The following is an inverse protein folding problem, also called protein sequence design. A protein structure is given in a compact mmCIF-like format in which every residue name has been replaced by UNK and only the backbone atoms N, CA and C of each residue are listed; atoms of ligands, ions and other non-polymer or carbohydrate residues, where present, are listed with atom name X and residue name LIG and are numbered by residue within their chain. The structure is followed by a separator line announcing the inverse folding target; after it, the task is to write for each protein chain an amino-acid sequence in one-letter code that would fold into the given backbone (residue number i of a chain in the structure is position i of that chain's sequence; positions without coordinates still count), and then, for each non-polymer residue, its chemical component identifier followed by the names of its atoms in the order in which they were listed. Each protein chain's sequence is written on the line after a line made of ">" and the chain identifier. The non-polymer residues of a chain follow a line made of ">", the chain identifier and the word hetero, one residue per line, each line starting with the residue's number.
data_IF_343459958228
#
_entry.id   IF_343459958228
#
_cell.length_a   1.000
_cell.length_b   1.000
_cell.length_c   1.000
_cell.angle_alpha   90.00
_cell.angle_beta   90.00
_cell.angle_gamma   90.00
#
_symmetry.space_group_name_H-M   'P 1'
#
loop_
_entity.id
_entity.type
_entity.pdbx_description
1 polymer ?
#
# COMPACT_ATOMS: atom_id res chain seq x y z
N UNK A 1 -37.04 34.07 3.74
CA UNK A 1 -36.97 33.17 5.11
C UNK A 1 -36.52 32.24 5.61
N UNK A 2 -35.70 32.11 5.74
CA UNK A 2 -34.61 30.27 5.76
C UNK A 2 -34.53 30.60 7.17
N UNK A 3 -34.66 29.54 7.68
CA UNK A 3 -34.59 28.96 9.38
C UNK A 3 -33.34 28.40 9.44
N UNK A 4 -32.35 28.95 10.28
CA UNK A 4 -30.87 28.72 10.80
C UNK A 4 -31.10 27.79 11.73
N UNK A 5 -31.16 26.40 11.34
CA UNK A 5 -31.32 25.21 12.99
C UNK A 5 -29.99 25.21 13.48
N UNK A 6 -29.44 25.90 14.53
CA UNK A 6 -28.40 26.01 14.80
C UNK A 6 -28.04 24.66 16.04
N UNK A 7 -27.75 24.04 15.91
CA UNK A 7 -28.07 22.42 16.92
C UNK A 7 -26.50 23.06 17.77
N UNK A 8 -26.67 22.89 19.30
CA UNK A 8 -25.78 23.07 20.53
C UNK A 8 -25.56 21.74 20.65
N UNK A 9 -24.37 21.37 20.22
CA UNK A 9 -23.99 20.20 21.20
C UNK A 9 -23.11 20.49 22.21
N UNK A 10 -23.70 20.16 23.29
CA UNK A 10 -23.96 20.17 24.27
C UNK A 10 -22.86 19.20 24.87
N UNK A 11 -21.11 19.40 25.09
CA UNK A 11 -20.05 18.21 25.42
C UNK A 11 -20.40 18.09 27.35
N UNK A 12 -21.17 17.08 27.67
CA UNK A 12 -20.99 16.93 29.39
C UNK A 12 -19.64 16.48 29.38
N UNK A 13 -18.77 16.98 29.69
CA UNK A 13 -17.63 16.95 30.91
C UNK A 13 -18.32 15.42 31.96
N UNK A 14 -18.49 14.33 31.35
CA UNK A 14 -18.67 13.33 32.67
C UNK A 14 -17.29 13.24 33.80
N UNK A 15 -17.21 13.64 34.05
CA UNK A 15 -15.84 13.48 35.60
C UNK A 15 -15.52 12.00 36.07
N UNK A 16 -14.71 11.31 35.64
CA UNK A 16 -14.15 10.09 36.16
C UNK A 16 -13.62 10.39 37.33
N UNK A 17 -14.26 9.70 38.39
CA UNK A 17 -13.58 9.49 39.55
C UNK A 17 -12.14 8.79 39.32
N UNK A 18 -11.31 9.37 40.12
CA UNK A 18 -9.69 8.66 39.97
C UNK A 18 -9.89 7.56 41.34
N UNK A 19 -9.82 6.60 40.66
CA UNK A 19 -9.41 5.33 41.32
C UNK A 19 -7.80 4.99 41.28
N UNK A 20 -7.47 4.53 42.87
CA UNK A 20 -6.00 4.71 43.13
C UNK A 20 -5.76 2.73 42.82
N UNK A 21 -4.83 3.78 41.73
CA UNK A 21 -4.44 1.95 40.91
C UNK A 21 -3.42 1.51 41.76
N UNK A 22 -3.62 0.47 42.40
CA UNK A 22 -2.83 -0.39 43.23
C UNK A 22 -1.78 -1.20 42.22
N UNK A 23 -0.53 -0.70 42.18
CA UNK A 23 0.44 -1.12 41.22
C UNK A 23 1.31 -2.48 41.06
N UNK A 24 1.38 -2.98 40.53
CA UNK A 24 1.22 -4.52 40.41
C UNK A 24 2.85 -5.01 40.96
N UNK A 25 3.16 -5.64 41.52
CA UNK A 25 4.47 -6.06 41.33
C UNK A 25 4.46 -6.61 40.46
N UNK A 26 6.09 -6.38 39.58
CA UNK A 26 6.49 -6.23 38.45
C UNK A 26 7.51 -7.79 38.40
N UNK A 27 6.76 -8.64 37.25
CA UNK A 27 7.20 -9.83 37.41
C UNK A 27 8.76 -10.18 36.88
N UNK A 28 9.91 -10.90 37.51
CA UNK A 28 10.92 -10.90 37.49
C UNK A 28 11.22 -11.75 36.35
N UNK A 29 11.39 -11.75 34.86
CA UNK A 29 10.84 -12.21 33.83
C UNK A 29 10.49 -11.88 32.52
N UNK A 30 11.65 -10.53 32.47
CA UNK A 30 10.87 -10.03 31.56
C UNK A 30 11.53 -10.41 29.57
N UNK A 31 10.63 -10.77 29.08
CA UNK A 31 11.21 -11.03 27.46
C UNK A 31 12.75 -10.63 27.11
N UNK A 32 13.60 -11.19 27.14
CA UNK A 32 14.95 -10.13 26.45
C UNK A 32 14.28 -9.48 24.93
N UNK A 33 14.10 -8.48 24.68
CA UNK A 33 13.86 -7.82 23.40
C UNK A 33 14.83 -8.47 22.96
N UNK A 34 14.32 -9.22 21.51
CA UNK A 34 14.86 -9.21 20.53
C UNK A 34 16.08 -8.20 19.89
N UNK A 35 17.22 -8.42 19.68
CA UNK A 35 18.53 -7.65 19.81
C UNK A 35 18.14 -6.84 18.41
N UNK A 36 17.31 -5.39 18.23
CA UNK A 36 17.48 -4.65 16.96
C UNK A 36 19.10 -5.00 16.99
N UNK A 37 19.00 -4.68 15.14
CA UNK A 37 20.17 -4.31 14.65
C UNK A 37 21.32 -5.09 13.99
N UNK A 38 20.53 -6.64 13.82
CA UNK A 38 21.64 -7.41 12.77
C UNK A 38 21.49 -6.04 11.31
N UNK A 39 22.60 -5.74 10.66
CA UNK A 39 21.70 -5.51 9.75
C UNK A 39 21.53 -6.19 8.55
N UNK A 40 20.27 -6.11 7.73
CA UNK A 40 19.91 -7.14 6.98
C UNK A 40 21.28 -7.09 5.54
N UNK A 41 21.20 -8.00 5.01
CA UNK A 41 22.31 -7.70 3.87
C UNK A 41 21.95 -7.03 3.36
N UNK A 42 22.85 -5.86 2.65
CA UNK A 42 22.94 -4.68 2.12
C UNK A 42 22.77 -5.38 0.10
N UNK A 43 21.06 -5.19 -0.42
CA UNK A 43 20.77 -5.38 -1.32
C UNK A 43 21.59 -4.36 -2.28
N UNK A 44 22.49 -4.22 -3.15
CA UNK A 44 23.09 -3.93 -4.67
C UNK A 44 22.44 -3.82 -5.64
N UNK A 45 21.97 -2.93 -5.74
CA UNK A 45 21.12 -2.68 -7.10
C UNK A 45 21.97 -3.28 -8.12
N UNK A 46 21.21 -3.52 -9.31
CA UNK A 46 22.06 -3.50 -10.54
C UNK A 46 22.13 -2.10 -11.29
N UNK A 47 22.86 -1.80 -11.94
CA UNK A 47 23.13 -0.78 -13.48
C UNK A 47 21.75 0.02 -13.90
N UNK A 48 20.64 -1.24 -14.42
CA UNK A 48 19.64 -0.92 -15.11
C UNK A 48 18.27 -0.46 -13.86
N UNK A 49 18.14 -1.28 -12.78
CA UNK A 49 17.75 -0.82 -11.09
C UNK A 49 17.52 0.36 -11.09
N UNK A 50 19.36 0.58 -11.34
CA UNK A 50 19.41 2.43 -10.71
C UNK A 50 18.89 3.28 -11.60
N UNK A 51 18.81 2.73 -12.93
CA UNK A 51 18.20 3.97 -13.67
C UNK A 51 16.83 4.06 -13.72
N UNK A 52 16.49 2.88 -13.96
CA UNK A 52 14.67 3.01 -13.55
C UNK A 52 14.67 3.86 -12.22
N UNK A 53 14.73 3.19 -11.09
CA UNK A 53 15.02 4.36 -10.02
C UNK A 53 15.20 5.36 -9.99
N UNK A 54 16.43 6.15 -10.37
CA UNK A 54 16.61 7.38 -11.13
C UNK A 54 15.37 7.89 -11.95
N UNK A 55 14.92 7.42 -12.96
CA UNK A 55 14.09 8.24 -14.04
C UNK A 55 12.72 8.18 -13.06
N UNK A 56 12.39 7.12 -12.25
CA UNK A 56 10.94 7.24 -11.13
C UNK A 56 10.93 8.65 -10.17
N UNK A 57 12.34 8.61 -9.93
CA UNK A 57 12.59 9.51 -8.52
C UNK A 57 12.52 11.23 -9.25
N UNK A 58 12.18 11.40 -10.81
CA UNK A 58 11.46 12.73 -11.59
C UNK A 58 10.44 13.21 -10.71
N UNK A 59 10.69 14.56 -10.00
CA UNK A 59 9.11 14.75 -9.12
C UNK A 59 7.95 15.53 -10.43
N UNK A 60 8.58 16.21 -11.09
CA UNK A 60 7.71 16.92 -11.96
C UNK A 60 8.34 17.26 -13.32
N UNK A 61 8.47 16.91 -14.87
CA UNK A 61 7.09 15.98 -14.82
C UNK A 61 7.02 14.82 -14.50
N UNK A 62 5.92 14.09 -14.04
CA UNK A 62 5.81 12.65 -13.27
C UNK A 62 6.21 11.92 -15.15
N UNK A 63 7.44 10.69 -15.11
CA UNK A 63 7.83 10.02 -16.24
C UNK A 63 6.98 9.26 -16.37
N UNK A 64 6.71 8.89 -18.14
CA UNK A 64 5.69 7.98 -18.34
C UNK A 64 5.92 6.33 -18.26
N UNK A 65 5.27 5.47 -17.91
CA UNK A 65 5.17 4.07 -17.55
C UNK A 65 6.42 3.52 -19.41
N UNK A 66 5.91 3.74 -20.35
CA UNK A 66 6.47 3.16 -20.99
C UNK A 66 7.89 3.63 -21.39
N UNK A 67 8.40 4.71 -21.02
CA UNK A 67 9.28 5.37 -21.27
C UNK A 67 10.27 4.88 -20.24
N UNK A 68 10.15 4.90 -18.72
CA UNK A 68 10.75 3.88 -17.30
C UNK A 68 10.80 2.60 -18.07
N UNK A 69 9.93 1.97 -19.17
CA UNK A 69 10.04 0.34 -18.93
C UNK A 69 11.36 0.31 -20.14
N UNK A 70 11.57 1.32 -21.13
CA UNK A 70 12.51 1.28 -22.20
C UNK A 70 13.87 1.64 -21.50
N UNK A 71 14.02 1.87 -20.11
CA UNK A 71 15.31 1.90 -19.82
C UNK A 71 15.90 0.49 -19.51
N UNK A 72 15.35 -0.73 -19.40
CA UNK A 72 16.25 -1.46 -18.92
C UNK A 72 15.95 -2.69 -19.84
N UNK A 73 16.60 -4.06 -20.00
CA UNK A 73 15.49 -4.94 -20.91
C UNK A 73 14.69 -5.90 -19.78
N UNK A 74 15.11 -6.20 -18.64
CA UNK A 74 13.88 -7.03 -17.60
C UNK A 74 13.34 -5.99 -17.13
N UNK A 75 12.14 -5.26 -17.62
CA UNK A 75 11.14 -4.17 -17.14
C UNK A 75 10.45 -4.48 -15.79
N UNK A 76 9.95 -5.90 -16.02
CA UNK A 76 9.03 -6.40 -14.84
C UNK A 76 10.21 -6.63 -13.59
N UNK A 77 11.15 -7.73 -13.40
CA UNK A 77 12.32 -7.66 -12.87
C UNK A 77 12.82 -6.39 -12.04
N UNK A 78 12.87 -5.23 -12.81
CA UNK A 78 13.50 -3.67 -12.01
C UNK A 78 12.55 -3.16 -11.40
N UNK A 79 11.66 -3.23 -12.47
CA UNK A 79 9.88 -2.39 -11.36
C UNK A 79 10.00 -3.12 -10.01
N UNK A 80 10.03 -4.20 -9.91
CA UNK A 80 9.12 -5.30 -8.63
C UNK A 80 10.62 -4.90 -7.89
N UNK A 81 12.02 -5.23 -8.08
CA UNK A 81 13.10 -4.41 -6.77
C UNK A 81 13.13 -3.22 -6.81
N UNK A 82 12.67 -2.12 -7.16
CA UNK A 82 12.29 -0.43 -7.11
C UNK A 82 11.25 -0.70 -6.67
N UNK A 83 9.75 -1.26 -6.87
CA UNK A 83 8.62 -0.65 -6.01
C UNK A 83 9.19 -2.23 -4.43
N UNK A 84 9.65 -2.54 -4.29
CA UNK A 84 9.94 -3.30 -2.74
C UNK A 84 11.42 -2.54 -2.31
N UNK A 85 12.04 -2.19 -3.12
CA UNK A 85 13.49 -1.55 -2.03
C UNK A 85 14.13 -0.15 -1.93
N UNK A 86 13.03 0.42 -2.84
CA UNK A 86 13.26 2.08 -3.31
C UNK A 86 12.85 2.42 -1.33
N UNK A 87 13.67 2.97 -0.56
CA UNK A 87 13.01 3.78 0.13
C UNK A 87 12.90 5.52 -0.12
N UNK A 88 13.55 5.78 -0.83
CA UNK A 88 13.73 7.29 -1.48
C UNK A 88 13.67 7.52 -2.59
N UNK A 89 13.18 8.64 -3.11
CA UNK A 89 12.00 8.80 -2.58
C UNK A 89 10.62 8.07 -2.55
N UNK A 90 9.83 8.32 -1.59
CA UNK A 90 8.72 7.30 -1.65
C UNK A 90 7.70 7.36 -2.51
N UNK A 91 7.36 8.59 -3.60
CA UNK A 91 6.74 8.12 -4.71
C UNK A 91 7.58 7.10 -5.28
N UNK A 92 8.85 6.89 -5.34
CA UNK A 92 9.30 5.69 -6.72
C UNK A 92 9.03 4.50 -6.52
N UNK A 93 8.64 3.87 -5.39
CA UNK A 93 8.33 2.38 -5.22
C UNK A 93 6.98 2.75 -5.99
N UNK A 94 5.94 3.77 -5.23
CA UNK A 94 4.34 3.80 -5.69
C UNK A 94 4.31 3.93 -7.02
N UNK A 95 5.24 4.63 -7.69
CA UNK A 95 5.21 4.55 -8.89
C UNK A 95 5.58 3.55 -9.95
N UNK A 96 6.63 3.15 -9.51
CA UNK A 96 7.05 1.74 -9.85
C UNK A 96 6.16 0.47 -10.26
N UNK A 97 5.30 0.34 -8.77
CA UNK A 97 4.09 -0.72 -8.90
C UNK A 97 2.80 -0.29 -9.61
N UNK A 98 2.80 0.95 -9.57
CA UNK A 98 1.69 1.61 -10.81
C UNK A 98 2.37 1.15 -12.18
N UNK A 99 3.19 1.52 -12.74
CA UNK A 99 3.94 0.99 -13.86
C UNK A 99 3.83 -0.11 -14.12
N UNK A 100 3.91 -1.73 -13.07
CA UNK A 100 4.04 -2.97 -13.01
C UNK A 100 2.21 -3.23 -13.17
N UNK A 101 1.47 -2.65 -12.75
CA UNK A 101 0.16 -2.58 -12.71
C UNK A 101 -0.79 -2.39 -14.06
N UNK A 102 -0.61 -1.37 -14.62
CA UNK A 102 -0.94 -0.59 -16.30
C UNK A 102 0.10 -1.14 -17.48
N UNK A 103 1.35 -1.39 -16.68
CA UNK A 103 1.92 -1.89 -18.49
C UNK A 103 2.49 -3.41 -18.62
N UNK A 104 2.44 -3.75 -17.05
CA UNK A 104 2.88 -5.44 -17.08
C UNK A 104 1.92 -6.19 -16.47
N UNK A 105 0.61 -5.87 -15.92
CA UNK A 105 -0.13 -6.38 -15.19
C UNK A 105 -0.07 -7.74 -15.12
N UNK A 106 0.00 -8.45 -16.33
CA UNK A 106 -0.13 -10.25 -16.60
C UNK A 106 1.36 -10.83 -16.23
N UNK A 107 2.09 -10.57 -16.35
CA UNK A 107 3.70 -10.96 -16.13
C UNK A 107 4.09 -10.35 -14.77
N UNK A 108 2.98 -9.51 -14.32
CA UNK A 108 3.53 -9.47 -12.49
C UNK A 108 2.65 -9.91 -11.21
N UNK A 109 1.38 -10.37 -12.22
CA UNK A 109 0.64 -10.72 -11.17
C UNK A 109 1.22 -11.59 -9.95
N UNK A 110 1.93 -12.08 -9.93
CA UNK A 110 1.90 -13.23 -8.85
C UNK A 110 2.66 -12.21 -7.58
N UNK A 111 3.51 -10.92 -7.86
CA UNK A 111 3.76 -10.02 -7.40
C UNK A 111 2.54 -9.33 -6.56
N UNK A 112 1.93 -8.38 -7.36
CA UNK A 112 0.57 -7.60 -7.28
C UNK A 112 -0.43 -8.52 -6.63
N UNK A 113 -0.64 -9.49 -6.47
CA UNK A 113 -1.08 -10.43 -5.50
C UNK A 113 -0.72 -10.47 -4.39
N UNK A 114 0.97 -10.82 -4.34
CA UNK A 114 1.71 -11.08 -2.91
C UNK A 114 1.78 -9.59 -1.74
N UNK A 115 1.62 -8.29 -2.76
CA UNK A 115 1.37 -7.20 -2.00
C UNK A 115 -0.35 -6.78 -1.13
N UNK A 116 -0.96 -8.24 -2.45
CA UNK A 116 -1.95 -7.55 -0.70
C UNK A 116 -2.27 -8.72 0.10
N UNK A 117 -1.64 -9.87 0.12
CA UNK A 117 -1.51 -10.41 1.16
C UNK A 117 -0.19 -9.74 2.87
N UNK A 118 0.26 -9.26 2.11
CA UNK A 118 1.54 -8.45 2.88
C UNK A 118 1.22 -7.10 3.58
N UNK A 119 1.16 -7.24 4.79
CA UNK A 119 1.30 -6.15 5.81
C UNK A 119 2.11 -4.98 5.58
N UNK A 120 3.42 -5.18 5.36
CA UNK A 120 4.56 -4.64 5.12
C UNK A 120 4.38 -3.76 3.74
N UNK A 121 3.80 -4.48 2.96
CA UNK A 121 3.75 -3.82 1.57
C UNK A 121 2.08 -2.99 1.28
N UNK A 122 1.15 -2.39 2.60
CA UNK A 122 0.13 -1.97 2.94
C UNK A 122 0.02 -0.76 1.50
N UNK A 123 1.01 -0.10 1.48
CA UNK A 123 1.40 1.37 0.79
C UNK A 123 1.01 0.72 -0.92
N UNK A 124 1.81 0.02 -1.33
CA UNK A 124 1.66 -0.52 -2.41
C UNK A 124 -0.15 -1.19 -3.05
N UNK A 125 -0.25 -2.05 -2.22
CA UNK A 125 -1.75 -2.61 -1.82
C UNK A 125 -2.70 -1.67 -2.50
N UNK A 126 -3.14 -0.44 -1.32
CA UNK A 126 -3.78 0.43 -1.23
C UNK A 126 -3.59 1.08 -2.67
N UNK A 127 -2.47 1.84 -3.27
CA UNK A 127 -2.64 2.17 -4.25
C UNK A 127 -3.32 1.67 -5.42
N UNK A 128 -2.60 0.36 -5.70
CA UNK A 128 -2.95 -0.70 -6.51
C UNK A 128 -4.86 -0.95 -6.48
N UNK A 129 -5.48 -0.82 -5.47
CA UNK A 129 -7.02 -0.80 -5.24
C UNK A 129 -7.49 0.51 -6.01
N UNK A 130 -6.33 1.72 -5.83
CA UNK A 130 -7.09 2.94 -6.26
C UNK A 130 -6.94 2.88 -8.06
N UNK A 131 -6.17 1.73 -8.35
CA UNK A 131 -6.18 1.56 -9.91
C UNK A 131 -7.11 0.58 -10.54
N UNK A 132 -8.07 -0.07 -9.89
CA UNK A 132 -8.50 -0.88 -10.08
C UNK A 132 -9.49 -0.70 -11.63
N UNK A 133 -10.09 0.41 -11.94
CA UNK A 133 -10.83 0.86 -12.86
C UNK A 133 -10.19 1.20 -14.15
N UNK A 134 -8.68 1.15 -14.25
CA UNK A 134 -7.62 0.59 -15.26
C UNK A 134 -6.85 -0.26 -15.68
N UNK A 135 -7.14 -1.24 -14.87
CA UNK A 135 -6.46 -2.42 -15.03
C UNK A 135 -7.93 -3.66 -15.75
N UNK A 136 -7.36 -4.72 -16.64
CA UNK A 136 -8.32 -5.66 -17.10
C UNK A 136 -8.96 -6.29 -16.51
N UNK A 137 -10.49 -6.26 -16.45
CA UNK A 137 -11.31 -6.88 -15.47
C UNK A 137 -10.81 -8.39 -15.09
N UNK A 138 -10.14 -9.02 -15.58
CA UNK A 138 -9.74 -10.54 -14.83
C UNK A 138 -8.34 -10.16 -13.73
N UNK A 139 -7.81 -9.30 -14.35
CA UNK A 139 -6.72 -8.91 -13.18
C UNK A 139 -7.60 -8.39 -11.73
N UNK A 140 -8.02 -7.03 -12.50
CA UNK A 140 -8.99 -6.20 -11.48
C UNK A 140 -9.57 -6.85 -9.68
N UNK A 141 -10.16 -8.29 -10.64
CA UNK A 141 -11.33 -9.25 -10.23
C UNK A 141 -10.34 -9.73 -9.28
N UNK A 142 -8.77 -10.66 -9.53
CA UNK A 142 -7.97 -11.64 -8.77
C UNK A 142 -6.68 -10.80 -7.45
N UNK A 143 -6.98 -9.51 -7.75
CA UNK A 143 -6.31 -8.53 -6.89
C UNK A 143 -7.49 -7.36 -5.85
N UNK A 144 -8.63 -7.66 -6.27
CA UNK A 144 -9.60 -7.16 -5.20
C UNK A 144 -10.19 -8.38 -4.51
N UNK A 145 -9.88 -9.59 -5.02
CA UNK A 145 -10.32 -10.92 -4.25
C UNK A 145 -9.52 -11.14 -3.22
N UNK A 146 -8.21 -11.02 -3.84
CA UNK A 146 -7.17 -11.18 -2.55
C UNK A 146 -6.75 -10.19 -1.88
N UNK A 147 -7.00 -8.62 -1.86
CA UNK A 147 -7.35 -7.65 -1.01
C UNK A 147 -8.44 -7.92 0.47
N UNK A 148 -9.08 -8.96 -0.38
CA UNK A 148 -10.60 -8.96 0.54
C UNK A 148 -10.35 -10.42 1.10
N UNK A 149 -9.67 -11.31 0.97
CA UNK A 149 -9.40 -12.44 2.06
C UNK A 149 -7.88 -12.24 2.90
N UNK A 150 -6.96 -10.95 2.35
CA UNK A 150 -5.89 -10.91 2.65
C UNK A 150 -6.30 -10.02 4.11
N UNK A 151 -5.32 -9.37 5.16
CA UNK A 151 -5.09 -8.97 5.86
C UNK A 151 -5.64 -7.08 6.00
N UNK A 152 -5.69 -6.76 4.71
CA UNK A 152 -6.21 -5.42 4.38
C UNK A 152 -7.74 -5.59 3.89
N UNK A 153 -8.57 -6.63 4.20
CA UNK A 153 -10.00 -6.41 4.15
C UNK A 153 -10.87 -5.41 4.50
N UNK A 154 -10.82 -4.81 5.44
CA UNK A 154 -11.27 -3.34 6.19
C UNK A 154 -11.11 -2.55 5.29
N UNK A 155 -9.98 -2.16 4.81
CA UNK A 155 -9.37 -1.15 4.27
C UNK A 155 -10.04 -1.09 2.54
N UNK A 156 -9.90 -2.70 2.41
CA UNK A 156 -10.34 -2.58 0.84
C UNK A 156 -11.30 -2.87 0.39
N UNK A 157 -12.57 -3.23 1.63
CA UNK A 157 -13.82 -3.64 1.46
C UNK A 157 -14.06 -1.66 0.53
N UNK A 158 -14.23 -0.53 1.34
CA UNK A 158 -14.86 0.73 1.27
C UNK A 158 -14.32 1.31 -0.07
N UNK A 159 -12.91 0.99 -0.96
CA UNK A 159 -12.13 1.01 -2.11
C UNK A 159 -13.08 0.32 -3.18
N UNK A 160 -12.98 -1.09 -2.56
CA UNK A 160 -13.78 -1.85 -3.92
C UNK A 160 -14.93 -1.44 -4.37
N UNK A 161 -15.97 -1.19 -2.98
CA UNK A 161 -17.45 -0.50 -2.92
C UNK A 161 -17.23 0.47 -4.36
N UNK A 162 -16.13 1.38 -4.15
CA UNK A 162 -16.58 2.89 -5.14
C UNK A 162 -15.70 2.66 -6.82
N UNK A 163 -15.21 1.80 -6.75
CA UNK A 163 -14.44 1.07 -8.34
C UNK A 163 -15.84 1.09 -9.02
N UNK A 164 -15.99 1.56 -10.28
CA UNK A 164 -16.72 1.80 -11.33
C UNK A 164 -17.33 0.40 -12.07
N UNK A 165 -16.24 -0.54 -12.27
CA UNK A 165 -16.66 -1.99 -12.82
C UNK A 165 -17.36 -2.43 -11.87
N UNK A 166 -18.72 -3.01 -12.48
CA UNK A 166 -19.58 -3.12 -11.56
C UNK A 166 -19.49 -4.95 -10.95
N UNK A 167 -18.53 -5.48 -11.72
CA UNK A 167 -18.27 -7.01 -11.14
C UNK A 167 -17.31 -6.85 -9.88
N UNK A 168 -16.42 -5.85 -10.22
CA UNK A 168 -15.52 -5.86 -9.53
C UNK A 168 -16.30 -4.94 -7.77
N UNK A 169 -16.68 -4.26 -8.13
CA UNK A 169 -18.01 -3.89 -6.80
C UNK A 169 -18.79 -4.64 -6.10
N UNK A 170 -19.47 -5.44 -6.93
CA UNK A 170 -20.22 -6.40 -6.36
C UNK A 170 -19.55 -7.47 -5.01
N UNK A 171 -17.99 -7.63 -5.34
CA UNK A 171 -16.76 -7.88 -4.51
C UNK A 171 -17.27 -7.66 -3.07
N UNK A 172 -17.74 -6.42 -2.74
CA UNK A 172 -17.61 -5.57 -1.72
C UNK A 172 -18.86 -5.35 -1.17
N UNK A 173 -20.05 -6.18 -1.17
CA UNK A 173 -21.26 -5.92 -0.89
C UNK A 173 -21.53 -7.36 0.09
#
# INVERSE_FOLDING_TARGET
>A
MLTLSLVLLTFACGGRKSEPVEAPATPEGAPTLPVEGQPGPTITPTESQAAVHKALSVRDPEPDCASVSALTPEPVADLIFVANHADQPPWASTRAARCLALGHGEAAKPELIAWMGDPSAKGLALMLLAELDQLPEPLAMELAQAALAGPLADEARPRIAKVENATVRALAQ
#
